data_IF_548732984811
#
_entry.id   IF_548732984811
#
_cell.length_a   1.000
_cell.length_b   1.000
_cell.length_c   1.000
_cell.angle_alpha   90.00
_cell.angle_beta   90.00
_cell.angle_gamma   90.00
#
_symmetry.space_group_name_H-M   'P 1'
#
loop_
_entity.id
_entity.type
_entity.pdbx_description
1 polymer ?
#
# COMPACT_ATOMS: atom_id res chain seq x y z
N UNK A 1 0.65 92.38 13.30
CA UNK A 1 0.11 93.05 12.90
C UNK A 1 -0.76 92.27 11.84
N UNK A 2 -2.26 92.09 11.85
CA UNK A 2 -3.27 91.27 11.08
C UNK A 2 -2.62 89.47 11.10
N UNK A 3 -3.40 88.63 10.87
CA UNK A 3 -4.98 88.40 11.39
C UNK A 3 -5.15 86.88 11.56
N UNK A 4 -5.84 86.31 12.40
CA UNK A 4 -6.90 85.62 12.53
C UNK A 4 -7.67 84.91 11.10
N UNK A 5 -7.85 83.62 11.92
CA UNK A 5 -9.06 82.81 11.77
C UNK A 5 -9.63 82.65 10.32
N UNK A 6 -10.50 81.58 9.88
CA UNK A 6 -11.08 80.55 10.66
C UNK A 6 -11.61 78.92 9.76
N UNK A 7 -11.72 78.20 10.71
CA UNK A 7 -12.89 76.67 10.13
C UNK A 7 -13.33 76.86 9.20
N UNK A 8 -13.57 75.05 8.54
CA UNK A 8 -14.35 74.32 8.20
C UNK A 8 -15.42 74.73 7.51
N UNK A 9 -16.15 73.90 6.40
CA UNK A 9 -17.24 73.20 6.18
C UNK A 9 -17.43 72.45 5.17
N UNK A 10 -18.18 71.26 5.89
CA UNK A 10 -18.79 70.13 5.28
C UNK A 10 -19.02 70.30 3.60
N UNK A 11 -18.65 69.49 2.64
CA UNK A 11 -20.20 68.68 1.44
C UNK A 11 -19.65 67.30 1.63
N UNK A 12 -21.13 67.08 2.02
CA UNK A 12 -21.68 65.87 1.26
C UNK A 12 -21.93 65.51 -0.35
N UNK A 13 -21.44 64.88 -1.12
CA UNK A 13 -21.63 64.45 -1.67
C UNK A 13 -22.20 63.19 -2.50
N UNK A 14 -23.35 62.91 -2.83
CA UNK A 14 -23.71 61.68 -3.42
C UNK A 14 -23.55 61.40 -4.63
N UNK A 15 -23.11 60.39 -4.72
CA UNK A 15 -22.70 59.62 -6.37
C UNK A 15 -23.41 58.54 -6.46
N UNK A 16 -24.31 57.93 -7.04
CA UNK A 16 -25.13 56.88 -8.15
C UNK A 16 -24.09 55.24 -7.62
N UNK A 17 -25.16 55.01 -7.10
CA UNK A 17 -24.79 53.23 -6.59
C UNK A 17 -25.36 53.03 -7.81
N UNK A 18 -25.08 53.04 -9.03
CA UNK A 18 -25.18 51.97 -10.31
C UNK A 18 -25.18 50.46 -9.66
N UNK A 19 -26.29 49.95 -10.11
CA UNK A 19 -26.26 48.27 -9.53
C UNK A 19 -25.84 47.30 -10.66
N UNK A 20 -24.25 46.97 -9.93
CA UNK A 20 -23.60 45.15 -10.82
C UNK A 20 -24.63 44.39 -10.09
N UNK A 21 -25.77 44.33 -10.93
CA UNK A 21 -26.45 42.94 -10.57
C UNK A 21 -25.22 41.65 -11.43
N UNK A 22 -24.43 41.31 -11.10
CA UNK A 22 -23.95 40.05 -10.70
C UNK A 22 -25.27 39.08 -11.57
N UNK A 23 -25.30 38.95 -13.02
CA UNK A 23 -25.88 37.79 -12.99
C UNK A 23 -25.11 36.69 -13.07
N UNK A 24 -25.31 35.89 -11.66
CA UNK A 24 -25.11 34.60 -11.35
C UNK A 24 -25.51 33.55 -12.26
N UNK A 25 -25.82 33.47 -13.38
CA UNK A 25 -26.02 32.53 -14.13
C UNK A 25 -26.14 31.04 -13.11
N UNK A 26 -27.45 30.95 -12.92
CA UNK A 26 -27.88 29.41 -12.05
C UNK A 26 -27.08 28.11 -12.92
N UNK A 27 -25.61 27.64 -12.68
CA UNK A 27 -25.14 26.83 -13.04
C UNK A 27 -26.49 25.59 -13.04
N UNK A 28 -26.88 25.37 -13.82
CA UNK A 28 -28.04 23.77 -14.21
C UNK A 28 -27.33 23.10 -13.33
N UNK A 29 -28.06 22.42 -12.07
CA UNK A 29 -27.13 21.84 -11.19
C UNK A 29 -27.38 20.38 -12.42
N UNK A 30 -26.65 19.52 -12.49
CA UNK A 30 -26.70 18.17 -12.99
C UNK A 30 -27.43 16.83 -12.38
N UNK A 31 -28.87 16.25 -13.11
CA UNK A 31 -29.23 15.31 -12.99
C UNK A 31 -28.94 13.57 -13.43
N UNK A 32 -29.55 12.69 -12.69
CA UNK A 32 -29.18 11.15 -12.86
C UNK A 32 -29.99 11.26 -14.04
N UNK A 33 -28.92 10.61 -14.88
CA UNK A 33 -29.52 10.41 -16.46
C UNK A 33 -29.72 8.49 -16.73
N UNK A 34 -29.08 7.88 -16.03
CA UNK A 34 -29.16 6.19 -15.90
C UNK A 34 -27.88 6.09 -16.62
N UNK A 35 -27.88 4.59 -16.41
CA UNK A 35 -26.62 3.93 -16.85
C UNK A 35 -26.64 3.71 -18.77
N UNK A 36 -27.92 3.50 -18.82
CA UNK A 36 -28.43 2.82 -19.94
C UNK A 36 -28.17 4.20 -21.14
N UNK A 37 -28.48 5.90 -20.59
CA UNK A 37 -27.45 6.65 -21.34
C UNK A 37 -25.84 6.97 -21.49
N UNK A 38 -24.98 6.36 -20.83
CA UNK A 38 -23.53 5.96 -20.58
C UNK A 38 -23.50 4.80 -21.75
N UNK A 39 -24.26 3.80 -21.82
CA UNK A 39 -23.88 3.11 -22.19
C UNK A 39 -24.26 3.13 -23.95
N UNK A 40 -24.67 4.00 -24.23
CA UNK A 40 -25.19 4.53 -25.64
C UNK A 40 -23.62 4.95 -26.20
N UNK A 41 -22.85 5.76 -25.52
CA UNK A 41 -21.70 6.56 -25.78
C UNK A 41 -20.40 5.60 -25.30
N UNK A 42 -20.55 5.13 -24.40
CA UNK A 42 -19.57 3.82 -23.48
C UNK A 42 -19.68 2.40 -23.58
N UNK A 43 -20.02 2.06 -25.02
CA UNK A 43 -20.26 0.73 -24.71
C UNK A 43 -19.77 -0.51 -24.09
N UNK A 44 -17.98 -0.18 -24.42
CA UNK A 44 -17.34 -1.06 -23.75
C UNK A 44 -17.02 -0.91 -22.43
N UNK A 45 -17.00 0.16 -21.54
CA UNK A 45 -16.92 -0.02 -20.48
C UNK A 45 -18.14 0.01 -19.65
N UNK A 46 -19.38 0.14 -20.00
CA UNK A 46 -20.96 -0.66 -19.88
C UNK A 46 -20.42 -2.24 -19.51
N UNK A 47 -20.27 -2.74 -20.54
CA UNK A 47 -20.31 -4.35 -20.98
C UNK A 47 -18.94 -4.63 -20.05
N UNK A 48 -17.86 -4.25 -19.92
CA UNK A 48 -16.77 -4.34 -19.05
C UNK A 48 -16.97 -4.08 -17.61
N UNK A 49 -18.17 -3.19 -17.06
CA UNK A 49 -18.14 -3.12 -15.82
C UNK A 49 -19.26 -3.73 -15.79
N UNK A 50 -20.11 -4.51 -16.37
CA UNK A 50 -21.10 -5.57 -15.87
C UNK A 50 -20.67 -6.29 -15.29
N UNK A 51 -19.39 -7.20 -16.13
CA UNK A 51 -18.42 -8.68 -15.34
C UNK A 51 -17.87 -8.24 -14.61
N UNK A 52 -17.84 -7.07 -13.88
CA UNK A 52 -16.74 -6.86 -12.40
C UNK A 52 -17.83 -7.04 -11.49
N UNK A 53 -17.31 -7.19 -9.83
CA UNK A 53 -17.43 -7.37 -9.08
C UNK A 53 -18.57 -6.27 -8.01
N UNK A 54 -18.33 -5.22 -8.65
CA UNK A 54 -19.37 -3.54 -8.39
C UNK A 54 -20.68 -3.97 -9.11
N UNK A 55 -20.50 -4.17 -10.17
CA UNK A 55 -21.94 -4.24 -10.59
C UNK A 55 -22.55 -5.93 -10.33
N UNK A 56 -21.95 -6.64 -9.69
CA UNK A 56 -22.68 -8.23 -9.04
C UNK A 56 -22.98 -7.81 -8.14
N UNK A 57 -22.00 -7.17 -6.99
CA UNK A 57 -22.47 -7.49 -5.88
C UNK A 57 -23.08 -5.65 -5.52
N UNK A 58 -23.44 -4.94 -5.94
CA UNK A 58 -23.73 -3.21 -5.39
C UNK A 58 -25.14 -3.53 -5.43
N UNK A 59 -26.05 -4.54 -6.19
CA UNK A 59 -27.46 -4.59 -6.12
C UNK A 59 -28.05 -4.95 -4.55
N UNK A 60 -27.36 -6.13 -4.61
CA UNK A 60 -27.08 -6.94 -2.85
C UNK A 60 -26.63 -5.93 -1.80
N UNK A 61 -25.71 -5.33 -1.92
CA UNK A 61 -24.73 -4.82 -0.54
C UNK A 61 -25.13 -3.89 -0.26
N UNK A 62 -25.68 -2.57 -1.54
CA UNK A 62 -26.15 -1.43 -1.58
C UNK A 62 -27.33 -0.10 -2.03
N UNK A 63 -27.88 -1.79 -2.73
CA UNK A 63 -29.09 -1.26 -3.52
C UNK A 63 -28.67 -0.44 -3.88
N UNK A 64 -27.99 -0.22 -4.91
CA UNK A 64 -27.66 0.30 -6.58
C UNK A 64 -27.86 -0.36 -7.46
N UNK A 65 -29.20 -0.45 -8.28
CA UNK A 65 -29.06 -1.00 -9.42
C UNK A 65 -28.41 -0.54 -10.77
N UNK A 66 -27.69 -1.42 -11.71
CA UNK A 66 -26.99 -1.48 -12.95
C UNK A 66 -27.59 0.07 -13.63
N UNK A 67 -29.02 0.32 -13.43
CA UNK A 67 -29.16 2.02 -14.44
C UNK A 67 -28.71 2.87 -13.48
N UNK A 68 -28.65 3.42 -11.66
CA UNK A 68 -27.58 3.94 -11.22
C UNK A 68 -26.55 4.18 -10.82
N UNK A 69 -25.73 2.94 -11.27
CA UNK A 69 -24.31 2.46 -10.81
C UNK A 69 -23.34 3.35 -11.33
N UNK A 70 -23.35 4.26 -12.67
CA UNK A 70 -21.80 4.25 -12.88
C UNK A 70 -22.11 6.28 -12.14
N UNK A 71 -22.90 6.45 -11.87
CA UNK A 71 -23.23 7.54 -11.26
C UNK A 71 -23.40 7.73 -9.88
N UNK A 72 -23.00 6.85 -9.35
CA UNK A 72 -22.77 6.41 -7.72
C UNK A 72 -21.42 7.24 -7.89
N UNK A 73 -20.30 6.38 -8.94
CA UNK A 73 -19.12 6.96 -8.63
C UNK A 73 -18.75 8.28 -9.29
N UNK A 74 -19.44 8.77 -10.75
CA UNK A 74 -18.78 9.26 -11.69
C UNK A 74 -19.51 10.80 -11.15
N UNK A 75 -20.74 10.84 -10.57
CA UNK A 75 -21.69 11.67 -10.20
C UNK A 75 -22.73 11.98 -11.80
N UNK A 76 -23.31 12.81 -10.99
CA UNK A 76 -24.84 13.25 -12.35
C UNK A 76 -24.34 13.28 -13.78
N UNK A 77 -24.93 12.71 -14.51
CA UNK A 77 -24.55 12.91 -16.09
C UNK A 77 -25.08 13.85 -16.89
N UNK A 78 -26.17 14.33 -16.47
CA UNK A 78 -27.05 15.23 -17.51
C UNK A 78 -26.16 16.36 -18.30
N UNK A 79 -25.08 17.25 -18.17
CA UNK A 79 -24.26 18.14 -18.39
C UNK A 79 -23.47 17.58 -19.34
N UNK A 80 -22.90 16.58 -18.84
CA UNK A 80 -21.77 15.68 -19.66
C UNK A 80 -22.60 15.05 -21.34
N UNK A 81 -24.09 14.52 -20.79
CA UNK A 81 -24.11 13.94 -22.16
C UNK A 81 -25.26 14.94 -22.86
N UNK A 82 -25.24 16.35 -22.61
CA UNK A 82 -25.69 17.32 -23.06
C UNK A 82 -24.51 17.61 -23.75
N UNK A 83 -23.17 17.93 -22.99
CA UNK A 83 -22.05 18.28 -24.20
C UNK A 83 -22.11 17.41 -25.62
N UNK A 84 -22.64 16.02 -25.17
CA UNK A 84 -22.67 15.26 -26.68
C UNK A 84 -21.25 14.66 -27.07
N UNK A 85 -19.94 14.91 -26.17
CA UNK A 85 -18.74 14.87 -26.45
C UNK A 85 -17.79 15.61 -27.02
N UNK A 86 -18.32 17.30 -26.94
CA UNK A 86 -17.76 18.63 -26.92
C UNK A 86 -17.00 18.73 -25.87
N UNK A 87 -15.56 18.70 -25.98
CA UNK A 87 -14.78 18.95 -24.94
C UNK A 87 -14.95 20.24 -24.34
N UNK A 88 -14.86 21.09 -25.40
CA UNK A 88 -15.14 22.68 -25.41
C UNK A 88 -16.28 22.93 -24.33
N UNK A 89 -17.77 22.64 -23.88
CA UNK A 89 -18.51 22.22 -23.50
C UNK A 89 -18.03 22.51 -21.62
N UNK A 90 -18.53 23.58 -21.23
CA UNK A 90 -18.43 23.17 -19.37
C UNK A 90 -19.26 21.90 -19.14
N UNK A 91 -20.23 21.57 -19.61
CA UNK A 91 -21.11 20.30 -18.98
C UNK A 91 -19.76 19.22 -19.73
N UNK A 92 -19.03 19.11 -20.46
CA UNK A 92 -18.05 17.44 -20.39
C UNK A 92 -17.37 17.56 -19.17
N UNK A 93 -16.82 18.42 -18.74
CA UNK A 93 -15.55 18.23 -17.43
C UNK A 93 -16.80 18.05 -16.23
N UNK A 94 -18.25 18.30 -16.42
CA UNK A 94 -18.91 17.52 -14.82
C UNK A 94 -18.99 16.11 -14.24
N UNK A 95 -18.63 15.48 -15.24
CA UNK A 95 -18.31 13.98 -14.69
C UNK A 95 -17.41 13.71 -14.44
N UNK A 96 -17.12 12.91 -13.29
CA UNK A 96 -16.09 12.67 -12.40
C UNK A 96 -14.82 11.55 -13.08
N UNK A 97 -13.58 11.97 -13.48
CA UNK A 97 -13.00 10.82 -14.12
C UNK A 97 -11.92 10.31 -12.63
N UNK A 98 -12.13 9.51 -11.89
CA UNK A 98 -11.21 8.90 -10.60
C UNK A 98 -9.32 9.01 -10.83
N UNK A 99 -9.24 8.47 -11.84
CA UNK A 99 -7.96 8.50 -12.56
C UNK A 99 -7.05 9.45 -12.69
N UNK A 100 -8.16 11.12 -13.21
CA UNK A 100 -7.26 12.05 -13.41
C UNK A 100 -7.87 13.13 -12.29
N UNK A 101 -8.50 12.74 -10.93
CA UNK A 101 -8.46 13.40 -9.91
C UNK A 101 -7.41 13.35 -8.91
N UNK A 102 -7.54 14.40 -8.42
CA UNK A 102 -6.76 14.34 -6.99
C UNK A 102 -7.06 12.97 -5.70
N UNK A 103 -5.95 12.66 -5.35
CA UNK A 103 -6.21 11.15 -5.28
C UNK A 103 -6.70 10.91 -3.72
N UNK A 104 -7.13 12.31 -2.84
CA UNK A 104 -7.29 12.01 -1.80
C UNK A 104 -9.24 12.21 -2.17
N UNK A 105 -9.40 13.36 -3.07
CA UNK A 105 -11.01 12.81 -3.57
C UNK A 105 -11.62 12.09 -4.14
N UNK A 106 -10.47 11.29 -5.12
CA UNK A 106 -10.88 10.02 -6.25
C UNK A 106 -10.95 8.96 -4.85
N UNK A 107 -9.87 8.92 -3.67
CA UNK A 107 -10.10 7.83 -2.59
C UNK A 107 -11.46 7.84 -1.49
N UNK A 108 -11.61 9.45 -1.68
CA UNK A 108 -12.88 9.43 -0.82
C UNK A 108 -14.61 8.81 -1.48
N UNK A 109 -14.27 9.47 -2.71
CA UNK A 109 -15.62 8.28 -3.81
C UNK A 109 -15.41 6.68 -2.97
N UNK A 110 -14.29 6.40 -3.09
CA UNK A 110 -14.08 4.40 -2.90
C UNK A 110 -15.02 4.45 -1.34
N UNK A 111 -14.33 5.43 -0.61
CA UNK A 111 -14.47 5.25 1.02
C UNK A 111 -15.39 5.78 1.59
N UNK A 112 -16.34 6.44 0.74
CA UNK A 112 -17.75 6.13 1.04
C UNK A 112 -18.63 5.04 1.00
N UNK A 113 -18.17 3.95 0.79
CA UNK A 113 -19.00 3.01 0.73
C UNK A 113 -17.72 1.73 1.20
N UNK A 114 -16.28 1.69 1.15
CA UNK A 114 -15.35 1.00 1.32
C UNK A 114 -14.72 0.63 2.52
N UNK A 115 -15.26 2.64 2.75
CA UNK A 115 -14.30 2.98 5.07
C UNK A 115 -14.75 1.62 5.83
N UNK A 116 -15.30 0.96 5.99
CA UNK A 116 -15.89 -0.16 6.55
C UNK A 116 -15.25 -1.76 6.95
N UNK A 117 -14.00 -1.80 5.74
CA UNK A 117 -13.49 -2.68 5.49
C UNK A 117 -12.39 -3.78 6.38
N UNK A 118 -12.29 -4.20 7.00
CA UNK A 118 -11.20 -4.40 7.77
C UNK A 118 -9.56 -4.25 7.64
N UNK A 119 -9.71 -4.64 6.50
CA UNK A 119 -8.54 -4.39 5.89
C UNK A 119 -7.91 -2.66 5.22
N UNK A 120 -8.94 -2.00 5.12
CA UNK A 120 -9.46 -0.64 4.88
C UNK A 120 -9.00 0.26 6.31
N UNK A 121 -9.22 -0.24 7.63
CA UNK A 121 -9.22 0.41 8.76
C UNK A 121 -8.08 1.30 9.00
N UNK A 122 -7.23 1.01 8.50
CA UNK A 122 -5.88 1.50 8.99
C UNK A 122 -5.29 2.58 7.65
N UNK A 123 -6.03 2.57 6.81
CA UNK A 123 -5.74 3.48 5.49
C UNK A 123 -5.25 4.92 5.59
N UNK A 124 -6.17 5.30 6.75
CA UNK A 124 -5.74 6.55 7.21
C UNK A 124 -4.36 7.43 7.56
N UNK A 125 -3.26 5.74 8.22
CA UNK A 125 -1.79 5.98 8.70
C UNK A 125 -1.06 5.00 7.49
N UNK A 126 -1.71 4.62 6.20
CA UNK A 126 -1.18 3.74 5.22
C UNK A 126 0.03 4.80 4.52
N UNK A 127 1.29 4.09 4.23
CA UNK A 127 2.24 4.52 3.84
C UNK A 127 1.85 5.22 2.23
N UNK A 128 0.80 4.21 1.47
CA UNK A 128 0.33 4.67 0.22
C UNK A 128 -0.32 6.05 0.50
N UNK A 129 -1.46 6.04 1.46
CA UNK A 129 -2.27 7.42 1.50
C UNK A 129 -1.07 8.51 1.72
N UNK A 130 -0.37 8.49 2.58
CA UNK A 130 0.87 8.95 3.17
C UNK A 130 1.71 10.09 1.66
N UNK A 131 1.97 9.19 0.57
CA UNK A 131 2.64 9.00 -0.75
C UNK A 131 1.71 9.51 -1.49
N UNK A 132 0.23 9.93 -1.62
CA UNK A 132 -0.79 10.51 -2.72
C UNK A 132 -1.55 9.36 -3.16
N UNK A 133 -1.26 8.38 -2.95
CA UNK A 133 -1.76 7.24 -4.48
C UNK A 133 -3.58 7.06 -4.20
N UNK A 134 -3.91 7.21 -5.03
CA UNK A 134 -5.00 6.70 -5.11
C UNK A 134 -5.45 5.48 -5.37
N UNK A 135 -6.39 4.87 -5.15
CA UNK A 135 -7.29 3.45 -5.04
C UNK A 135 -7.32 3.02 -6.65
N UNK A 136 -7.50 4.00 -7.71
CA UNK A 136 -7.48 3.56 -9.79
C UNK A 136 -6.38 3.68 -9.36
N UNK A 137 -5.03 3.73 -8.60
CA UNK A 137 -3.62 3.54 -9.38
C UNK A 137 -3.22 2.15 -9.03
N UNK A 138 -4.11 1.21 -8.54
CA UNK A 138 -3.78 0.02 -8.23
C UNK A 138 -5.43 -0.62 -8.65
N UNK A 139 -5.98 -0.60 -8.53
CA UNK A 139 -7.52 -0.94 -9.10
C UNK A 139 -8.24 -0.63 -9.76
N UNK A 140 -8.65 -1.19 -10.81
CA UNK A 140 -9.76 -1.05 -11.72
C UNK A 140 -11.19 -1.55 -11.84
N UNK A 141 -12.02 -1.03 -11.89
CA UNK A 141 -13.53 -1.39 -11.76
C UNK A 141 -13.92 -1.72 -13.25
N UNK A 142 -13.21 -1.42 -14.59
CA UNK A 142 -13.53 -1.38 -16.16
C UNK A 142 -12.77 -2.60 -16.25
N UNK A 143 -11.16 -2.37 -16.21
CA UNK A 143 -10.17 -2.96 -16.80
C UNK A 143 -9.73 -4.05 -15.74
N UNK A 144 -10.33 -4.25 -14.45
CA UNK A 144 -8.86 -5.16 -13.88
C UNK A 144 -8.41 -6.59 -13.88
N UNK A 145 -7.37 -6.95 -13.57
CA UNK A 145 -7.25 -8.56 -13.92
C UNK A 145 -6.89 -8.64 -12.04
N UNK A 146 -7.20 -10.45 -12.24
CA UNK A 146 -6.66 -11.26 -11.01
C UNK A 146 -7.61 -10.94 -10.19
N UNK A 147 -6.86 -11.27 -8.83
CA UNK A 147 -7.52 -11.10 -7.70
C UNK A 147 -7.60 -9.51 -7.14
N UNK A 148 -8.39 -9.20 -6.90
CA UNK A 148 -8.96 -7.86 -6.33
C UNK A 148 -9.03 -6.67 -7.42
N UNK A 149 -9.43 -6.99 -8.84
CA UNK A 149 -9.26 -5.98 -10.10
C UNK A 149 -8.47 -5.16 -10.15
N UNK A 150 -6.92 -5.61 -9.58
CA UNK A 150 -5.67 -4.76 -10.01
C UNK A 150 -5.71 -4.32 -11.45
N UNK A 151 -4.65 -3.08 -11.72
CA UNK A 151 -4.43 -2.83 -12.98
C UNK A 151 -3.48 -3.69 -13.68
N UNK A 152 -2.96 -4.40 -13.06
CA UNK A 152 -2.48 -5.18 -13.77
C UNK A 152 -1.37 -6.30 -12.70
N UNK A 153 -0.79 -7.29 -13.15
CA UNK A 153 -0.56 -8.86 -12.32
C UNK A 153 0.76 -8.33 -10.93
N UNK A 154 0.04 -8.65 -9.56
CA UNK A 154 -0.02 -7.94 -8.14
C UNK A 154 1.22 -7.95 -7.83
N UNK A 155 2.41 -8.21 -8.25
CA UNK A 155 3.92 -8.62 -8.07
C UNK A 155 4.44 -7.48 -9.27
N UNK A 156 4.41 -7.31 -10.13
CA UNK A 156 4.61 -6.49 -11.32
C UNK A 156 3.76 -5.18 -11.05
N UNK A 157 2.79 -4.80 -10.51
CA UNK A 157 2.18 -3.67 -10.07
C UNK A 157 3.38 -3.00 -8.63
N UNK A 158 3.64 -3.87 -8.10
CA UNK A 158 4.33 -3.31 -6.82
C UNK A 158 5.54 -2.90 -7.25
N UNK A 159 6.34 -4.03 -7.78
CA UNK A 159 7.67 -3.21 -9.20
C UNK A 159 7.68 -2.34 -9.73
N UNK A 160 6.31 -1.81 -10.00
CA UNK A 160 6.40 -0.73 -11.03
C UNK A 160 7.57 1.02 -10.06
N UNK A 161 7.25 0.68 -8.87
CA UNK A 161 7.74 1.28 -7.63
C UNK A 161 8.70 0.82 -7.00
N UNK A 162 8.86 0.00 -6.44
CA UNK A 162 9.19 -1.25 -5.78
C UNK A 162 10.38 -2.07 -6.45
N UNK A 163 11.19 -0.86 -7.00
CA UNK A 163 12.88 -1.41 -7.92
C UNK A 163 13.34 -2.21 -6.76
N UNK A 164 13.53 -2.09 -5.80
CA UNK A 164 14.84 -2.60 -4.89
C UNK A 164 14.16 -3.83 -4.08
N UNK A 165 13.08 -4.26 -3.43
CA UNK A 165 12.62 -5.06 -3.70
C UNK A 165 12.58 -6.49 -4.88
N UNK A 166 12.47 -5.59 -5.45
CA UNK A 166 12.59 -6.48 -7.18
C UNK A 166 13.73 -6.81 -7.27
N UNK A 167 15.32 -5.91 -7.16
CA UNK A 167 16.23 -6.36 -6.85
C UNK A 167 16.72 -7.56 -6.09
N UNK A 168 16.07 -7.36 -4.79
CA UNK A 168 16.50 -8.45 -3.88
C UNK A 168 15.70 -9.69 -3.93
N UNK A 169 14.77 -9.67 -4.48
CA UNK A 169 14.10 -11.03 -5.09
C UNK A 169 14.86 -11.70 -6.21
N UNK A 170 15.44 -11.24 -6.91
CA UNK A 170 16.19 -12.02 -7.80
C UNK A 170 17.54 -12.52 -7.25
N UNK A 171 18.26 -12.28 -5.96
CA UNK A 171 18.91 -12.77 -5.18
C UNK A 171 18.53 -14.69 -5.00
N UNK A 172 20.02 -14.82 -4.79
CA UNK A 172 19.99 -16.07 -4.80
C UNK A 172 19.27 -17.23 -3.59
N UNK A 173 18.79 -16.54 -2.75
CA UNK A 173 18.03 -16.48 -2.02
C UNK A 173 16.79 -15.65 -1.32
N UNK A 174 15.78 -15.70 -1.78
CA UNK A 174 14.74 -14.56 -1.63
C UNK A 174 13.20 -15.65 -1.36
N UNK A 175 12.16 -15.57 -1.42
CA UNK A 175 10.96 -15.95 -1.09
C UNK A 175 10.47 -16.23 -2.40
N UNK A 176 9.81 -17.09 -2.86
CA UNK A 176 9.45 -17.24 -4.08
C UNK A 176 8.59 -16.47 -4.85
N UNK A 177 8.67 -15.27 -4.31
CA UNK A 177 7.31 -14.34 -5.15
C UNK A 177 7.32 -14.15 -6.62
N UNK A 178 9.03 -13.78 -7.49
CA UNK A 178 9.15 -14.10 -8.74
C UNK A 178 8.56 -15.01 -9.53
N UNK A 179 8.58 -16.25 -8.90
CA UNK A 179 8.14 -17.60 -9.29
C UNK A 179 6.91 -17.89 -9.28
N UNK A 180 5.74 -16.52 -8.87
CA UNK A 180 4.73 -16.76 -8.39
C UNK A 180 4.03 -17.32 -7.57
N UNK A 181 5.02 -18.13 -6.79
CA UNK A 181 4.43 -19.03 -5.81
C UNK A 181 3.89 -17.78 -4.51
N UNK A 182 4.24 -17.21 -4.00
CA UNK A 182 3.79 -16.30 -3.13
C UNK A 182 3.89 -14.63 -3.54
N UNK A 183 3.15 -13.70 -2.99
CA UNK A 183 3.24 -12.35 -3.48
C UNK A 183 2.98 -11.56 -2.32
N UNK A 184 3.73 -9.99 -2.57
CA UNK A 184 3.52 -9.01 -1.35
C UNK A 184 2.41 -9.34 -0.48
N UNK A 185 1.37 -9.38 -0.99
CA UNK A 185 0.13 -9.30 -0.03
C UNK A 185 -0.11 -10.42 1.12
N UNK A 186 1.14 -11.31 0.78
CA UNK A 186 0.78 -12.70 1.63
C UNK A 186 1.62 -12.42 3.15
N UNK A 187 2.53 -11.14 3.19
CA UNK A 187 2.90 -10.50 4.21
C UNK A 187 2.49 -8.23 4.70
N UNK A 188 2.32 -8.50 3.45
CA UNK A 188 1.83 -7.05 3.60
C UNK A 188 0.23 -7.04 3.16
N UNK A 189 0.16 -5.68 3.95
CA UNK A 189 -1.51 -5.26 4.04
C UNK A 189 -1.07 -3.59 3.20
N UNK A 190 -1.37 -3.57 1.74
CA UNK A 190 -0.74 -2.19 1.33
C UNK A 190 -1.89 -0.97 1.51
N UNK A 191 -2.88 -1.37 2.30
CA UNK A 191 -4.03 -0.31 2.60
C UNK A 191 -3.91 0.26 4.08
N UNK A 192 -2.48 -0.49 4.51
CA UNK A 192 -2.21 0.06 6.05
C UNK A 192 -2.23 -0.88 7.51
N UNK A 193 -1.07 -1.17 8.40
CA UNK A 193 -1.29 -2.16 9.06
C UNK A 193 -0.93 -1.65 10.36
N UNK A 194 -0.91 -2.07 11.72
CA UNK A 194 -0.36 -1.71 12.64
C UNK A 194 0.74 -1.63 12.94
N UNK A 195 1.83 -2.94 12.47
CA UNK A 195 3.43 -2.48 12.65
C UNK A 195 3.76 -2.14 11.11
N UNK A 196 3.77 -1.06 10.53
CA UNK A 196 3.81 -0.81 9.26
C UNK A 196 2.75 -1.06 8.80
N UNK A 197 2.96 -1.02 7.28
CA UNK A 197 2.06 -1.98 6.34
C UNK A 197 1.86 -3.47 6.17
N UNK A 198 2.20 -4.24 7.53
CA UNK A 198 2.25 -5.78 7.81
C UNK A 198 0.41 -6.19 8.02
N UNK A 199 0.55 -7.34 7.65
CA UNK A 199 -1.43 -8.01 7.86
C UNK A 199 -1.19 -8.70 9.21
N UNK A 200 0.09 -9.10 9.67
CA UNK A 200 -0.08 -9.67 11.32
C UNK A 200 0.21 -8.37 12.11
N UNK A 201 -0.11 -8.59 13.26
CA UNK A 201 -0.04 -7.91 14.45
C UNK A 201 1.67 -7.96 14.69
N UNK A 202 2.35 -8.57 14.30
CA UNK A 202 3.67 -8.19 14.28
C UNK A 202 4.55 -9.31 13.43
N UNK A 203 5.94 -8.78 13.34
CA UNK A 203 6.86 -9.26 12.51
C UNK A 203 6.75 -11.43 12.52
N UNK A 204 6.50 -11.68 13.75
CA UNK A 204 6.97 -12.77 14.17
C UNK A 204 5.97 -13.45 13.90
N UNK A 205 4.59 -12.99 14.25
CA UNK A 205 3.23 -13.15 13.47
C UNK A 205 3.18 -13.21 12.44
N UNK A 206 3.54 -12.44 11.24
CA UNK A 206 4.12 -12.65 10.26
C UNK A 206 4.72 -13.65 9.62
N UNK A 207 5.82 -14.20 9.99
CA UNK A 207 6.89 -14.91 9.45
C UNK A 207 5.67 -16.44 10.33
N UNK A 208 5.69 -16.89 11.69
CA UNK A 208 5.42 -17.55 12.35
C UNK A 208 3.74 -18.39 11.45
N UNK A 209 3.10 -17.65 10.79
CA UNK A 209 1.75 -18.24 9.50
C UNK A 209 2.34 -19.22 8.37
N UNK A 210 3.89 -19.60 8.51
CA UNK A 210 4.31 -20.05 7.20
C UNK A 210 5.20 -21.21 8.22
N UNK A 211 5.94 -20.45 8.76
CA UNK A 211 6.88 -21.02 9.63
C UNK A 211 6.72 -21.56 10.86
N UNK A 212 5.93 -22.16 11.38
CA UNK A 212 5.02 -22.62 12.77
C UNK A 212 5.93 -23.42 13.47
N UNK A 213 6.80 -23.87 12.66
CA UNK A 213 8.02 -24.79 13.33
C UNK A 213 8.69 -24.42 14.03
N UNK A 214 9.17 -22.85 13.92
CA UNK A 214 9.74 -21.99 14.55
C UNK A 214 9.24 -21.18 15.40
N UNK A 215 7.79 -21.57 16.08
CA UNK A 215 7.35 -20.87 17.08
C UNK A 215 7.31 -21.60 18.48
N UNK A 216 7.95 -20.92 19.27
CA UNK A 216 8.35 -21.20 20.88
C UNK A 216 6.99 -21.37 21.81
N UNK A 217 7.01 -21.80 23.07
CA UNK A 217 8.33 -21.93 23.32
C UNK A 217 9.20 -22.83 23.47
N UNK A 218 10.60 -22.64 23.65
CA UNK A 218 11.47 -23.66 23.38
C UNK A 218 11.52 -24.17 25.02
N UNK A 219 12.42 -25.16 25.14
CA UNK A 219 12.80 -25.50 26.81
C UNK A 219 13.71 -24.50 26.87
N UNK A 220 14.68 -24.42 25.55
CA UNK A 220 15.78 -23.51 25.17
C UNK A 220 15.92 -22.53 23.77
N UNK A 221 15.33 -21.77 24.34
CA UNK A 221 15.17 -20.70 23.24
C UNK A 221 16.90 -19.60 23.09
N UNK A 222 16.74 -19.13 21.94
CA UNK A 222 17.70 -18.41 20.72
C UNK A 222 17.25 -16.90 21.28
N UNK A 223 18.04 -16.22 22.39
CA UNK A 223 17.54 -14.62 22.49
C UNK A 223 16.74 -13.45 21.25
N UNK A 224 17.65 -14.08 20.24
CA UNK A 224 17.14 -12.98 18.77
C UNK A 224 16.18 -13.42 18.27
N UNK A 225 15.83 -14.93 18.15
CA UNK A 225 14.72 -15.60 17.57
C UNK A 225 13.11 -14.94 18.25
N UNK A 226 13.26 -14.79 19.55
CA UNK A 226 12.41 -14.57 20.46
C UNK A 226 11.59 -13.16 19.95
N UNK A 227 12.77 -12.41 19.93
CA UNK A 227 12.74 -11.10 19.76
C UNK A 227 12.61 -10.31 18.64
N UNK A 228 12.95 -10.71 17.49
CA UNK A 228 12.65 -10.37 16.19
C UNK A 228 13.21 -11.56 14.88
N UNK A 229 12.77 -12.33 13.98
CA UNK A 229 13.34 -12.41 13.30
C UNK A 229 14.17 -11.92 11.99
N UNK A 230 14.24 -10.37 11.88
CA UNK A 230 14.99 -9.87 11.06
C UNK A 230 16.23 -9.14 11.15
N UNK A 231 16.35 -10.07 12.77
CA UNK A 231 17.78 -9.52 13.54
C UNK A 231 18.69 -10.54 12.23
N UNK A 232 17.98 -11.60 12.53
CA UNK A 232 19.35 -12.54 11.39
C UNK A 232 18.44 -12.43 9.62
N UNK A 233 17.45 -12.48 9.64
CA UNK A 233 17.02 -12.71 8.20
C UNK A 233 16.59 -11.53 7.30
N UNK A 234 16.80 -11.35 5.50
CA UNK A 234 16.36 -10.31 4.91
C UNK A 234 15.10 -11.01 4.71
N UNK A 235 13.95 -10.43 4.42
CA UNK A 235 12.51 -11.28 4.25
C UNK A 235 12.40 -11.13 2.29
N UNK A 236 12.87 -10.07 1.82
CA UNK A 236 12.99 -9.98 0.75
C UNK A 236 13.76 -10.48 -0.27
N UNK A 237 15.56 -10.96 0.21
CA UNK A 237 16.48 -11.43 -0.31
C UNK A 237 17.82 -11.07 -0.48
N UNK A 238 18.68 -12.20 0.10
CA UNK A 238 20.02 -11.87 0.41
C UNK A 238 20.94 -12.94 -0.39
N UNK A 239 22.27 -12.47 -1.13
CA UNK A 239 23.33 -13.31 -1.85
C UNK A 239 23.55 -14.52 -0.30
N UNK A 240 23.38 -14.69 0.83
CA UNK A 240 23.66 -15.57 1.66
C UNK A 240 22.49 -16.52 1.60
N UNK A 241 22.61 -17.62 2.06
CA UNK A 241 21.53 -18.53 2.03
C UNK A 241 20.96 -18.52 3.31
N UNK A 242 20.06 -19.17 3.01
CA UNK A 242 18.44 -18.69 4.25
C UNK A 242 17.78 -17.56 4.70
N UNK A 243 18.48 -16.33 3.24
CA UNK A 243 18.03 -15.17 3.64
C UNK A 243 18.71 -13.96 4.52
N UNK A 244 20.04 -14.98 5.30
CA UNK A 244 20.91 -14.42 6.12
C UNK A 244 21.38 -12.71 5.48
N UNK A 245 21.25 -12.00 6.79
CA UNK A 245 22.36 -10.51 6.54
C UNK A 245 23.42 -10.62 6.01
N UNK A 246 24.37 -11.66 6.80
CA UNK A 246 25.42 -11.92 6.82
C UNK A 246 25.69 -13.95 6.85
N UNK A 247 26.86 -13.91 5.91
CA UNK A 247 27.01 -15.07 5.77
C UNK A 247 27.91 -15.72 7.15
N UNK A 248 27.38 -17.16 7.18
CA UNK A 248 28.66 -17.72 8.19
C UNK A 248 29.60 -18.06 8.00
N UNK A 249 30.62 -18.09 9.13
CA UNK A 249 30.44 -17.91 11.01
C UNK A 249 30.04 -16.20 11.58
N UNK A 250 30.30 -15.43 10.67
CA UNK A 250 30.23 -14.01 10.79
C UNK A 250 28.97 -12.98 11.56
N UNK A 251 28.31 -14.19 10.92
CA UNK A 251 26.44 -13.69 11.44
C UNK A 251 26.46 -13.93 13.36
N UNK A 252 27.19 -14.98 13.83
CA UNK A 252 27.34 -15.70 14.82
C UNK A 252 28.24 -14.80 15.80
N UNK A 253 29.18 -14.69 15.29
CA UNK A 253 30.51 -13.56 16.04
C UNK A 253 30.12 -12.28 15.86
N UNK A 254 29.17 -11.96 15.43
CA UNK A 254 28.49 -10.40 16.25
C UNK A 254 27.84 -10.59 17.29
N UNK A 255 27.62 -11.64 17.73
CA UNK A 255 26.62 -12.01 19.57
C UNK A 255 27.91 -13.26 20.41
N UNK A 256 28.17 -13.89 19.35
CA UNK A 256 28.76 -14.48 20.04
C UNK A 256 30.63 -14.48 19.97
N UNK A 257 31.18 -14.25 20.76
CA UNK A 257 33.20 -14.63 21.10
C UNK A 257 33.38 -15.70 21.12
N UNK A 258 34.61 -16.06 20.13
CA UNK A 258 35.01 -16.99 19.25
C UNK A 258 35.39 -18.30 20.57
N UNK A 259 34.16 -19.31 20.69
CA UNK A 259 34.51 -20.31 21.62
C UNK A 259 35.56 -21.23 21.53
N UNK A 260 36.12 -21.59 20.03
CA UNK A 260 36.18 -22.96 19.38
C UNK A 260 38.21 -22.54 20.58
N UNK A 261 38.60 -21.98 20.74
CA UNK A 261 40.24 -21.69 20.69
C UNK A 261 40.48 -22.63 21.90
N UNK A 262 39.33 -22.32 22.78
CA UNK A 262 40.36 -23.22 24.32
C UNK A 262 40.01 -24.70 23.98
N UNK A 263 39.37 -25.21 23.18
CA UNK A 263 38.57 -26.58 23.51
C UNK A 263 39.50 -27.86 21.99
N UNK A 264 40.08 -26.59 21.20
CA UNK A 264 41.20 -27.31 20.18
C UNK A 264 42.10 -27.79 20.99
N UNK A 265 42.78 -28.96 21.44
CA UNK A 265 43.64 -29.80 21.80
C UNK A 265 44.79 -29.51 21.10
N UNK A 266 45.74 -28.45 20.85
CA UNK A 266 46.84 -27.96 19.58
C UNK A 266 46.12 -27.83 18.58
N UNK A 267 45.14 -27.54 18.30
CA UNK A 267 44.90 -26.64 17.05
C UNK A 267 45.48 -25.33 16.78
N UNK A 268 46.74 -25.35 15.86
CA UNK A 268 47.32 -23.64 15.67
C UNK A 268 45.90 -22.85 15.31
N UNK A 269 45.87 -21.75 15.86
CA UNK A 269 45.44 -20.52 15.28
C UNK A 269 45.00 -20.53 14.30
N UNK A 270 46.16 -21.25 12.84
CA UNK A 270 45.89 -21.20 11.67
C UNK A 270 44.48 -22.56 11.10
N UNK A 271 44.72 -23.45 11.90
CA UNK A 271 43.50 -24.56 11.75
C UNK A 271 42.32 -24.28 12.69
N UNK A 272 42.02 -23.15 13.39
CA UNK A 272 40.59 -22.62 13.93
C UNK A 272 40.52 -21.66 12.56
N UNK A 273 41.39 -20.92 12.19
CA UNK A 273 41.24 -19.58 10.94
C UNK A 273 40.38 -20.47 9.73
N UNK A 274 40.88 -22.05 9.46
CA UNK A 274 40.27 -22.59 8.58
C UNK A 274 38.92 -23.17 8.86
N UNK A 275 38.54 -22.98 9.44
CA UNK A 275 37.24 -23.63 10.21
C UNK A 275 36.75 -22.37 9.80
N UNK A 276 37.11 -21.37 10.52
CA UNK A 276 36.53 -20.20 10.59
C UNK A 276 36.27 -19.57 9.37
N UNK A 277 36.94 -20.10 8.22
CA UNK A 277 36.77 -19.39 6.65
C UNK A 277 36.17 -20.69 6.17
N UNK A 278 35.89 -21.76 6.16
CA UNK A 278 35.51 -23.27 5.67
C UNK A 278 34.07 -23.85 6.38
N UNK A 279 33.70 -23.94 7.45
CA UNK A 279 33.33 -23.97 8.59
C UNK A 279 31.70 -23.54 8.72
N UNK A 280 30.79 -23.85 8.38
CA UNK A 280 29.27 -23.35 9.01
C UNK A 280 28.94 -23.94 10.27
N UNK A 281 28.77 -22.68 11.16
CA UNK A 281 28.30 -23.16 13.04
C UNK A 281 27.42 -23.67 12.89
N UNK A 282 26.63 -23.97 11.61
CA UNK A 282 25.01 -24.87 11.91
C UNK A 282 25.43 -25.89 11.44
N UNK A 283 26.39 -26.49 10.53
CA UNK A 283 26.94 -27.92 10.81
C UNK A 283 26.70 -29.19 12.11
N UNK A 284 27.37 -28.42 12.97
CA UNK A 284 27.19 -28.63 14.28
C UNK A 284 25.99 -28.19 15.49
N UNK A 285 25.98 -26.87 15.23
CA UNK A 285 25.00 -26.29 16.06
C UNK A 285 23.28 -25.90 14.85
N UNK A 286 22.60 -27.21 15.17
CA UNK A 286 21.79 -27.24 13.92
C UNK A 286 20.62 -26.78 14.27
N UNK A 287 20.01 -26.50 15.78
CA UNK A 287 18.76 -26.29 16.56
C UNK A 287 18.84 -24.37 16.54
N UNK A 288 19.50 -23.72 15.85
CA UNK A 288 19.69 -22.11 16.04
C UNK A 288 18.53 -21.74 16.10
N UNK A 289 17.44 -21.93 16.01
CA UNK A 289 15.61 -21.22 16.39
C UNK A 289 15.44 -21.82 17.82
N UNK A 290 15.97 -22.45 18.51
CA UNK A 290 15.16 -22.61 19.61
C UNK A 290 15.65 -24.33 19.56
N UNK A 291 15.29 -25.16 21.09
CA UNK A 291 15.70 -26.87 21.27
C UNK A 291 14.65 -26.82 22.58
N UNK A 292 13.80 -27.99 22.20
CA UNK A 292 13.69 -28.70 23.47
C UNK A 292 14.69 -29.98 23.76
N UNK A 293 15.14 -30.45 23.26
CA UNK A 293 16.27 -31.75 23.54
C UNK A 293 17.78 -31.59 23.59
N UNK A 294 17.97 -30.38 22.97
CA UNK A 294 19.81 -30.13 22.58
C UNK A 294 20.29 -29.36 23.39
N UNK A 295 20.87 -29.97 24.99
CA UNK A 295 21.29 -29.84 26.01
C UNK A 295 22.34 -28.68 25.52
N UNK A 296 23.51 -28.46 24.45
CA UNK A 296 24.58 -27.44 23.97
C UNK A 296 24.36 -26.21 23.45
N UNK A 297 23.38 -26.00 23.38
CA UNK A 297 22.37 -24.60 22.99
C UNK A 297 22.09 -23.94 24.87
N UNK A 298 23.23 -24.32 25.59
CA UNK A 298 23.55 -23.53 27.10
C UNK A 298 23.87 -21.92 26.63
N UNK A 299 23.22 -21.20 27.64
CA UNK A 299 23.88 -19.85 27.22
C UNK A 299 25.71 -19.47 27.38
#
# INVERSE_FOLDING_TARGET
MKMRNRLMSFIVAAACVSGLVSAAAAQEKATEVGASACAGCHAEQAESFKKSPHAKRMPAVKKIEFEKSCESCHGAGSLHVAAGGDRSNAGFATIKKPEAMPAQEANAGCLSCHKSQRHLMLWGTSIHKEAGLACVKCHSVHKGVGKGNLVQESSELCFSCHKKERGEMQLASHHPVIEGRMTCTGCHNVHGGVEGNMKAESVEDTCLKCHAGKAGPFAREHPPVIENCLICHKPHGSVNISMLKQAQPFLCLRCHKWPHVERSNGASAFDTFKFAERGRCTDCHREVHGSDRNAAFKK
#
